data_IF_296353288597
#
_entry.id   IF_296353288597
#
_cell.length_a   1.000
_cell.length_b   1.000
_cell.length_c   1.000
_cell.angle_alpha   90.00
_cell.angle_beta   90.00
_cell.angle_gamma   90.00
#
_symmetry.space_group_name_H-M   'P 1'
#
loop_
_entity.id
_entity.type
_entity.pdbx_description
1 polymer ?
#
# COMPACT_ATOMS: atom_id res chain seq x y z
N UNK A 1 26.81 47.78 -20.58
CA UNK A 1 26.36 47.41 -21.35
C UNK A 1 26.35 46.09 -21.58
N UNK A 2 27.31 45.53 -21.62
CA UNK A 2 27.73 43.15 -20.91
C UNK A 2 26.95 43.00 -20.34
N UNK A 3 26.90 43.98 -19.18
CA UNK A 3 26.27 43.03 -18.09
C UNK A 3 24.40 43.18 -18.36
N UNK A 4 24.20 43.98 -18.75
CA UNK A 4 23.18 44.20 -18.98
C UNK A 4 22.48 42.87 -20.16
N UNK A 5 23.62 42.56 -21.15
CA UNK A 5 22.96 41.43 -22.35
C UNK A 5 23.18 39.91 -21.60
N UNK A 6 24.07 39.60 -20.25
CA UNK A 6 24.14 38.41 -20.00
C UNK A 6 22.93 38.42 -18.86
N UNK A 7 22.45 39.40 -18.18
CA UNK A 7 20.91 39.02 -17.36
C UNK A 7 19.90 38.79 -18.14
N UNK A 8 19.95 39.96 -19.59
CA UNK A 8 18.64 38.91 -20.52
C UNK A 8 18.99 37.89 -21.32
N UNK A 9 20.32 37.08 -21.46
CA UNK A 9 20.44 35.61 -22.14
C UNK A 9 20.38 34.90 -20.90
N UNK A 10 20.86 35.25 -19.62
CA UNK A 10 20.06 34.38 -18.64
C UNK A 10 18.23 34.22 -18.49
N UNK A 11 17.57 35.13 -18.53
CA UNK A 11 16.52 35.84 -18.11
C UNK A 11 15.73 34.68 -19.36
N UNK A 12 16.39 34.83 -20.54
CA UNK A 12 15.65 33.82 -21.94
C UNK A 12 15.66 32.29 -21.87
N UNK A 13 16.69 32.10 -21.18
CA UNK A 13 17.13 30.51 -20.83
C UNK A 13 16.30 29.73 -19.95
N UNK A 14 15.08 30.37 -18.70
CA UNK A 14 14.54 29.40 -18.31
C UNK A 14 12.66 29.23 -18.18
N UNK A 15 12.28 29.28 -19.73
CA UNK A 15 11.14 29.29 -20.44
C UNK A 15 10.72 27.65 -20.67
N UNK A 16 9.72 27.24 -19.90
CA UNK A 16 9.22 25.95 -20.24
C UNK A 16 8.76 25.38 -21.73
N UNK A 17 9.15 24.36 -21.81
CA UNK A 17 8.85 24.33 -23.65
C UNK A 17 7.07 23.95 -23.43
N UNK A 18 6.13 24.12 -24.11
CA UNK A 18 5.34 23.66 -23.84
C UNK A 18 4.96 23.30 -25.37
N UNK A 19 4.53 21.85 -25.15
CA UNK A 19 3.80 20.83 -25.92
C UNK A 19 2.06 20.39 -25.75
N UNK A 20 1.80 20.45 -26.82
CA UNK A 20 -0.26 20.36 -26.70
C UNK A 20 -0.38 20.20 -27.76
N UNK A 21 -1.36 19.18 -27.38
CA UNK A 21 -2.50 18.22 -28.28
C UNK A 21 -1.58 17.62 -29.03
N UNK A 22 -0.49 17.59 -28.69
CA UNK A 22 0.87 16.20 -28.98
C UNK A 22 0.06 15.05 -29.55
N UNK A 23 0.96 14.28 -30.86
CA UNK A 23 0.28 12.93 -30.73
C UNK A 23 1.29 12.41 -31.32
N UNK A 24 2.13 11.45 -29.85
CA UNK A 24 3.58 10.75 -30.36
C UNK A 24 3.38 9.22 -30.51
N UNK A 25 3.54 8.29 -31.39
CA UNK A 25 4.20 7.37 -31.62
C UNK A 25 5.52 6.58 -31.99
N UNK A 26 5.92 5.61 -31.65
CA UNK A 26 7.24 5.19 -32.14
C UNK A 26 8.36 4.83 -30.97
N UNK A 27 9.56 4.36 -30.80
CA UNK A 27 10.22 4.30 -29.74
C UNK A 27 10.81 5.97 -29.34
N UNK A 28 10.61 6.11 -27.71
CA UNK A 28 11.35 7.43 -27.11
C UNK A 28 10.89 8.62 -27.95
N UNK A 29 9.89 9.09 -28.51
CA UNK A 29 9.77 10.23 -28.79
C UNK A 29 10.09 11.85 -28.03
N UNK A 30 9.96 11.64 -27.16
CA UNK A 30 10.07 12.75 -25.83
C UNK A 30 11.23 12.13 -24.89
N UNK A 31 12.25 11.61 -25.51
CA UNK A 31 13.45 11.11 -24.77
C UNK A 31 14.28 12.03 -24.28
N UNK A 32 14.92 12.12 -22.77
CA UNK A 32 15.48 13.40 -21.90
C UNK A 32 15.04 14.70 -22.66
N UNK A 33 13.29 14.20 -22.43
CA UNK A 33 12.89 15.87 -22.45
C UNK A 33 12.97 16.36 -20.68
N UNK A 34 13.41 18.14 -21.34
CA UNK A 34 13.69 18.71 -19.97
C UNK A 34 12.66 19.86 -19.62
N UNK A 35 12.23 20.43 -18.48
CA UNK A 35 11.69 22.05 -18.37
C UNK A 35 10.35 21.73 -19.69
N UNK A 36 9.67 21.33 -19.35
CA UNK A 36 8.01 21.08 -20.45
C UNK A 36 7.37 20.61 -19.50
N UNK A 37 5.87 21.47 -20.35
CA UNK A 37 4.58 21.44 -19.82
C UNK A 37 4.28 20.77 -20.90
N UNK A 38 3.38 20.00 -20.87
CA UNK A 38 2.53 18.91 -21.80
C UNK A 38 1.44 18.40 -21.41
N UNK A 39 0.35 19.40 -22.08
CA UNK A 39 -0.85 18.87 -21.99
C UNK A 39 -1.85 18.69 -23.33
N UNK A 40 -2.98 17.96 -22.66
CA UNK A 40 -3.91 17.36 -23.83
C UNK A 40 -2.94 16.31 -24.82
N UNK A 41 -1.95 15.64 -24.53
CA UNK A 41 -0.87 14.70 -25.45
C UNK A 41 -1.00 13.01 -25.42
N UNK A 42 -1.74 12.26 -26.03
CA UNK A 42 -1.43 11.58 -26.61
C UNK A 42 -0.23 10.85 -27.07
N UNK A 43 0.36 9.77 -26.02
CA UNK A 43 1.08 9.02 -26.38
C UNK A 43 0.60 7.50 -26.95
N UNK A 44 0.56 7.18 -27.53
CA UNK A 44 0.49 5.85 -28.88
C UNK A 44 1.10 4.71 -28.36
N UNK A 45 1.11 4.38 -29.94
CA UNK A 45 1.46 2.39 -29.81
C UNK A 45 3.42 3.30 -30.11
N UNK A 46 3.98 2.53 -29.24
CA UNK A 46 5.40 3.26 -28.97
C UNK A 46 6.09 3.20 -27.90
N UNK A 47 7.21 2.34 -27.29
CA UNK A 47 7.73 2.51 -25.89
C UNK A 47 8.59 3.65 -25.46
N UNK A 48 8.37 3.86 -24.13
CA UNK A 48 9.61 4.45 -23.14
C UNK A 48 9.08 6.10 -24.02
N UNK A 49 8.06 6.59 -24.07
CA UNK A 49 7.84 8.08 -24.52
C UNK A 49 8.59 9.46 -23.63
N UNK A 50 9.04 8.87 -22.40
CA UNK A 50 9.34 10.18 -21.68
C UNK A 50 10.62 9.52 -20.43
N UNK A 51 10.98 8.26 -21.64
CA UNK A 51 12.24 8.02 -20.52
C UNK A 51 13.43 9.27 -20.36
N UNK A 52 13.87 8.69 -18.98
CA UNK A 52 15.27 9.35 -18.24
C UNK A 52 14.74 11.36 -18.50
N UNK A 53 13.64 11.59 -18.55
CA UNK A 53 12.91 12.65 -18.37
C UNK A 53 13.01 13.06 -16.96
N UNK A 54 13.03 14.85 -17.38
CA UNK A 54 12.87 15.51 -16.00
C UNK A 54 12.06 16.84 -15.73
N UNK A 55 11.70 17.65 -14.83
CA UNK A 55 11.15 18.52 -14.38
C UNK A 55 9.80 18.69 -15.58
N UNK A 56 8.89 17.89 -15.47
CA UNK A 56 7.68 17.57 -16.43
C UNK A 56 6.09 17.41 -15.73
N UNK A 57 5.86 18.41 -15.83
CA UNK A 57 4.32 18.63 -16.01
C UNK A 57 3.29 18.13 -17.14
N UNK A 58 2.89 17.27 -16.70
CA UNK A 58 1.93 17.12 -17.52
C UNK A 58 0.06 17.07 -17.22
N UNK A 59 -0.55 17.46 -18.06
CA UNK A 59 -2.47 17.69 -17.74
C UNK A 59 -2.93 16.80 -18.84
N UNK A 60 -3.90 16.13 -18.22
CA UNK A 60 -5.12 15.91 -19.27
C UNK A 60 -4.28 14.97 -20.81
N UNK A 61 -3.44 14.33 -19.86
CA UNK A 61 -2.56 13.40 -21.33
C UNK A 61 -2.65 12.05 -21.22
N UNK A 62 -2.46 11.09 -22.18
CA UNK A 62 -2.33 10.11 -21.99
C UNK A 62 -1.75 9.02 -22.49
N UNK A 63 -1.30 7.81 -21.80
CA UNK A 63 -0.38 6.66 -22.48
C UNK A 63 -1.05 5.80 -22.99
N UNK A 64 -0.72 4.94 -23.92
CA UNK A 64 -1.54 3.93 -24.69
C UNK A 64 -0.57 2.99 -24.90
N UNK A 65 0.95 3.08 -24.31
CA UNK A 65 1.92 1.90 -24.79
C UNK A 65 2.75 1.75 -23.50
N UNK A 66 3.49 0.70 -23.48
CA UNK A 66 4.37 0.38 -22.46
C UNK A 66 5.46 1.28 -21.99
N UNK A 67 5.81 1.34 -20.65
CA UNK A 67 6.98 2.22 -19.94
C UNK A 67 7.08 3.51 -19.95
N UNK A 68 6.23 3.79 -20.20
CA UNK A 68 6.12 5.58 -19.87
C UNK A 68 7.13 6.30 -19.39
N UNK A 69 7.18 6.38 -18.01
CA UNK A 69 8.09 7.06 -17.21
C UNK A 69 9.56 6.24 -16.47
N UNK A 70 10.10 5.50 -17.32
CA UNK A 70 11.06 5.17 -16.69
C UNK A 70 13.03 6.11 -16.42
N UNK A 71 13.60 5.74 -15.21
CA UNK A 71 14.50 6.31 -14.51
C UNK A 71 14.03 8.03 -15.26
N UNK A 72 12.81 8.57 -14.99
CA UNK A 72 12.69 9.93 -14.86
C UNK A 72 12.51 10.51 -13.38
N UNK A 73 12.56 11.86 -13.20
CA UNK A 73 12.67 12.80 -11.94
C UNK A 73 11.55 13.95 -12.04
N UNK A 74 11.04 14.33 -11.11
CA UNK A 74 10.44 15.77 -11.07
C UNK A 74 9.44 15.90 -11.69
N UNK A 75 8.79 14.38 -11.79
CA UNK A 75 7.43 14.48 -12.36
C UNK A 75 5.95 14.96 -11.74
N UNK A 76 5.04 15.98 -12.14
CA UNK A 76 4.22 16.09 -11.98
C UNK A 76 2.69 16.02 -13.32
N UNK A 77 1.76 15.10 -12.74
CA UNK A 77 1.05 13.94 -13.93
C UNK A 77 -0.65 14.64 -13.10
N UNK A 78 -1.50 15.25 -13.72
CA UNK A 78 -2.80 15.64 -13.36
C UNK A 78 -3.90 15.36 -14.17
N UNK A 79 -4.55 15.10 -14.03
CA UNK A 79 -6.00 14.35 -14.89
C UNK A 79 -5.73 13.71 -15.84
N UNK A 80 -4.72 12.68 -15.60
CA UNK A 80 -3.92 12.14 -16.35
C UNK A 80 -4.40 10.54 -16.69
N UNK A 81 -4.34 9.28 -17.93
CA UNK A 81 -4.59 8.17 -17.96
C UNK A 81 -3.61 7.56 -19.16
N UNK A 82 -3.28 6.16 -17.83
CA UNK A 82 -2.40 5.09 -17.98
C UNK A 82 -3.57 3.86 -18.63
N UNK A 83 -4.05 4.21 -20.14
CA UNK A 83 -4.59 2.58 -20.68
C UNK A 83 -3.49 1.30 -20.47
N UNK A 84 -4.18 0.00 -20.50
CA UNK A 84 -4.06 -0.94 -20.22
C UNK A 84 -2.81 -1.21 -20.72
N UNK A 85 -2.18 -1.09 -21.84
CA UNK A 85 -1.01 -1.65 -22.68
C UNK A 85 -0.14 -0.61 -22.02
N UNK A 86 -0.07 0.45 -21.03
CA UNK A 86 0.88 1.08 -20.73
C UNK A 86 1.66 1.01 -19.09
N UNK A 87 1.39 -0.46 -19.58
CA UNK A 87 2.00 -1.27 -18.35
C UNK A 87 3.45 -1.87 -18.14
N UNK A 88 4.06 -1.98 -16.83
CA UNK A 88 5.40 -1.27 -16.46
C UNK A 88 5.62 0.04 -16.69
N UNK A 89 4.86 1.08 -15.99
CA UNK A 89 4.92 2.86 -16.74
C UNK A 89 5.51 3.10 -16.07
N UNK A 90 5.72 3.33 -15.13
CA UNK A 90 6.59 4.27 -13.86
C UNK A 90 7.87 3.28 -13.03
N UNK A 91 8.72 3.12 -13.65
CA UNK A 91 10.18 2.24 -13.05
C UNK A 91 11.13 3.26 -12.66
N UNK A 92 11.70 2.90 -11.48
CA UNK A 92 13.31 3.93 -11.17
C UNK A 92 12.81 5.05 -11.44
N UNK A 93 11.71 6.09 -11.38
CA UNK A 93 11.24 7.27 -11.37
C UNK A 93 11.24 8.21 -10.09
N UNK A 94 11.99 8.76 -9.30
CA UNK A 94 12.18 9.82 -8.54
C UNK A 94 11.21 11.35 -8.36
N UNK A 95 10.59 11.88 -7.09
CA UNK A 95 9.92 12.66 -7.04
C UNK A 95 8.88 12.85 -8.01
N UNK A 96 7.82 11.66 -7.63
CA UNK A 96 6.93 11.69 -8.67
C UNK A 96 5.49 11.78 -7.73
N UNK A 97 4.39 12.84 -8.39
CA UNK A 97 3.24 13.28 -7.86
C UNK A 97 1.77 12.91 -9.12
N UNK A 98 1.38 12.05 -8.88
CA UNK A 98 0.27 12.00 -9.89
C UNK A 98 -1.35 12.09 -9.12
N UNK A 99 -1.93 12.96 -10.24
CA UNK A 99 -3.20 13.63 -9.72
C UNK A 99 -4.61 13.15 -10.12
N UNK A 100 -5.72 12.72 -9.47
CA UNK A 100 -7.13 12.76 -10.25
C UNK A 100 -6.75 11.50 -11.47
N UNK A 101 -5.98 11.20 -11.41
CA UNK A 101 -5.67 10.03 -12.20
C UNK A 101 -6.44 7.98 -12.78
N UNK A 102 -6.44 8.29 -13.67
CA UNK A 102 -6.86 6.84 -14.10
C UNK A 102 -5.39 5.89 -14.61
N UNK A 103 -5.25 4.72 -14.15
CA UNK A 103 -4.50 3.76 -14.52
C UNK A 103 -4.52 2.46 -14.65
N UNK A 104 -5.10 2.27 -15.69
CA UNK A 104 -5.58 0.57 -16.15
C UNK A 104 -4.41 -0.30 -16.12
N UNK A 105 -3.41 0.40 -16.38
CA UNK A 105 -2.12 -0.41 -16.86
C UNK A 105 -1.79 -1.22 -15.38
N UNK A 106 -1.70 -2.34 -15.45
CA UNK A 106 -0.60 -3.07 -14.04
C UNK A 106 0.92 -2.94 -14.30
N UNK A 107 1.25 -3.87 -12.97
CA UNK A 107 3.00 -3.59 -12.36
C UNK A 107 3.57 -1.87 -13.00
N UNK A 108 2.66 -0.85 -12.53
CA UNK A 108 3.27 0.51 -12.37
C UNK A 108 4.06 0.52 -10.98
N UNK A 109 4.52 1.58 -11.33
CA UNK A 109 5.77 1.78 -9.43
C UNK A 109 6.24 1.32 -8.68
N UNK A 110 7.67 0.78 -9.81
CA UNK A 110 8.42 0.03 -9.42
C UNK A 110 9.90 1.25 -9.18
N UNK A 111 10.40 0.40 -7.96
CA UNK A 111 11.69 1.35 -7.65
C UNK A 111 11.54 2.98 -7.23
N UNK A 112 10.26 3.21 -7.37
CA UNK A 112 10.20 5.12 -7.29
C UNK A 112 10.67 5.43 -5.82
N UNK A 113 10.78 6.73 -5.88
CA UNK A 113 11.12 7.47 -4.30
C UNK A 113 10.93 8.90 -4.74
N UNK A 114 9.86 8.90 -3.06
CA UNK A 114 9.41 10.33 -3.12
C UNK A 114 8.10 10.29 -4.20
N UNK A 115 7.24 9.25 -3.49
CA UNK A 115 6.15 9.27 -4.98
C UNK A 115 4.63 9.74 -4.48
N UNK A 116 3.88 10.54 -4.82
CA UNK A 116 2.53 10.85 -4.03
C UNK A 116 1.91 10.73 -5.04
N UNK A 117 0.35 9.73 -4.62
CA UNK A 117 -0.31 9.48 -5.31
C UNK A 117 -1.62 10.09 -4.61
N UNK A 118 -2.49 11.17 -5.32
CA UNK A 118 -3.79 11.70 -4.64
C UNK A 118 -5.05 11.43 -5.88
N UNK A 119 -6.01 11.04 -5.57
CA UNK A 119 -7.24 10.51 -5.89
C UNK A 119 -7.08 9.82 -7.39
N UNK A 120 -6.34 8.55 -6.75
CA UNK A 120 -5.94 8.02 -7.98
C UNK A 120 -6.96 6.38 -7.94
N UNK A 121 -7.02 6.12 -9.09
CA UNK A 121 -7.86 4.76 -9.59
C UNK A 121 -7.20 3.73 -10.04
N UNK A 122 -7.30 2.73 -9.64
CA UNK A 122 -6.21 1.68 -10.06
C UNK A 122 -7.23 0.12 -10.24
N UNK A 123 -7.81 -0.01 -11.47
CA UNK A 123 -8.65 -1.28 -11.62
C UNK A 123 -7.85 -2.70 -11.99
N UNK A 124 -6.85 -2.28 -12.18
CA UNK A 124 -5.69 -3.40 -12.67
C UNK A 124 -4.34 -3.10 -12.11
N UNK A 125 -4.34 -2.99 -10.20
CA UNK A 125 -3.29 -2.93 -9.86
C UNK A 125 -2.39 -3.85 -9.20
N UNK A 126 -2.27 -5.21 -10.32
CA UNK A 126 -1.51 -5.99 -9.71
C UNK A 126 -0.12 -5.87 -9.71
N UNK A 127 0.72 -6.53 -9.09
CA UNK A 127 1.87 -6.45 -9.02
C UNK A 127 2.63 -4.60 -8.87
N UNK A 128 1.90 -3.54 -8.36
CA UNK A 128 2.03 -2.25 -8.24
C UNK A 128 2.01 -1.71 -6.65
N UNK A 129 3.11 -0.94 -6.92
CA UNK A 129 4.00 -0.20 -5.80
C UNK A 129 4.89 -1.43 -5.58
N UNK A 130 6.33 -1.83 -6.11
CA UNK A 130 6.90 -2.82 -5.78
C UNK A 130 8.51 -2.04 -4.92
N UNK A 131 8.78 -2.30 -4.07
CA UNK A 131 10.05 -1.57 -4.02
C UNK A 131 9.94 -0.32 -3.86
N UNK A 132 9.12 0.46 -3.81
CA UNK A 132 9.15 1.92 -3.22
C UNK A 132 9.21 2.42 -1.94
N UNK A 133 10.12 3.76 -2.28
CA UNK A 133 10.12 4.22 -0.73
C UNK A 133 9.40 6.21 -0.39
N UNK A 134 9.50 6.24 0.58
CA UNK A 134 8.48 7.49 0.58
C UNK A 134 7.04 7.36 0.28
N UNK A 135 6.06 6.97 -0.12
CA UNK A 135 5.22 6.89 -0.72
C UNK A 135 4.06 7.70 0.14
N UNK A 136 3.39 9.05 -0.34
CA UNK A 136 2.23 9.16 -0.15
C UNK A 136 0.91 8.40 -1.11
N UNK A 137 0.22 8.55 -0.12
CA UNK A 137 -1.28 8.23 -0.48
C UNK A 137 -2.67 8.44 0.02
N UNK A 138 -3.58 10.01 -0.82
CA UNK A 138 -4.77 10.17 -0.01
C UNK A 138 -6.04 9.85 -1.50
N UNK A 139 -6.73 9.36 -1.16
CA UNK A 139 -8.23 8.93 -2.09
C UNK A 139 -7.63 8.37 -3.10
N UNK A 140 -6.94 7.11 -2.45
CA UNK A 140 -6.65 5.91 -3.81
C UNK A 140 -8.01 4.53 -3.71
N UNK A 141 -8.24 4.24 -4.84
CA UNK A 141 -8.60 2.90 -5.38
C UNK A 141 -7.78 1.64 -5.65
N UNK A 142 -7.82 0.75 -5.35
CA UNK A 142 -6.56 -0.13 -6.46
C UNK A 142 -7.65 -1.54 -5.95
N UNK A 143 -7.47 -2.32 -7.12
CA UNK A 143 -7.91 -3.69 -7.25
C UNK A 143 -6.73 -4.06 -8.12
N UNK A 144 -6.10 -5.90 -7.82
CA UNK A 144 -5.10 -6.32 -7.91
C UNK A 144 -4.10 -6.88 -6.70
N UNK A 145 -3.67 -8.18 -7.08
CA UNK A 145 -2.78 -9.08 -5.68
C UNK A 145 -1.60 -8.58 -5.63
N UNK A 146 -0.92 -8.55 -5.08
CA UNK A 146 0.53 -8.36 -4.86
C UNK A 146 0.75 -6.56 -4.69
N UNK A 147 -0.16 -6.34 -4.08
CA UNK A 147 -0.18 -4.26 -4.38
C UNK A 147 1.30 -4.30 -3.10
N UNK A 148 1.45 -2.87 -3.17
CA UNK A 148 2.98 -2.89 -2.17
C UNK A 148 3.59 -3.67 -1.38
N UNK A 149 4.25 -4.54 -2.08
CA UNK A 149 5.24 -5.40 -1.84
C UNK A 149 6.61 -4.64 -1.28
N UNK A 150 7.10 -4.82 -0.31
CA UNK A 150 8.57 -4.79 -0.11
C UNK A 150 9.00 -2.77 -0.05
N UNK A 151 7.72 -2.43 -0.28
CA UNK A 151 7.48 -0.84 0.02
C UNK A 151 8.42 0.06 1.36
N UNK A 152 8.73 0.92 1.74
CA UNK A 152 8.85 1.33 3.10
C UNK A 152 8.55 2.78 2.88
N UNK A 153 8.60 3.92 4.14
CA UNK A 153 8.18 4.80 4.48
C UNK A 153 7.13 5.41 3.87
N UNK A 154 5.62 4.92 4.18
CA UNK A 154 4.14 5.15 3.56
C UNK A 154 3.32 5.52 4.61
N UNK A 155 2.81 6.84 4.11
CA UNK A 155 1.43 7.69 4.55
C UNK A 155 0.50 7.35 3.68
N UNK A 156 -0.28 6.74 4.75
CA UNK A 156 -1.81 6.08 3.46
C UNK A 156 -2.86 7.01 3.76
N UNK A 157 -3.92 7.77 3.32
CA UNK A 157 -5.46 7.66 4.12
C UNK A 157 -6.32 8.04 2.51
N UNK A 158 -7.66 7.43 3.48
CA UNK A 158 -8.80 7.51 2.69
C UNK A 158 -8.57 6.00 1.44
N UNK A 159 -8.44 4.92 1.52
CA UNK A 159 -7.81 3.91 0.86
C UNK A 159 -8.88 2.74 0.54
N UNK A 160 -8.95 2.61 -0.55
CA UNK A 160 -9.56 1.18 -0.67
C UNK A 160 -8.51 -0.07 -1.29
N UNK A 161 -9.03 -0.67 -1.29
CA UNK A 161 -8.21 -1.87 -1.63
C UNK A 161 -8.71 -3.71 -1.94
N UNK A 162 -9.09 -4.61 -3.55
CA UNK A 162 -9.37 -5.50 -3.31
C UNK A 162 -8.53 -6.43 -4.09
N UNK A 163 -7.87 -7.32 -2.92
CA UNK A 163 -6.23 -7.88 -3.98
C UNK A 163 -5.83 -8.82 -2.26
N UNK A 164 -5.12 -10.01 -2.59
CA UNK A 164 -4.17 -10.61 -2.01
C UNK A 164 -3.29 -10.29 -1.94
N UNK A 165 -2.52 -10.46 -0.86
CA UNK A 165 -0.98 -10.58 -0.61
C UNK A 165 -0.42 -9.05 -0.75
N UNK A 166 -1.30 -8.32 -0.59
CA UNK A 166 -0.90 -6.82 -0.17
C UNK A 166 0.15 -6.40 1.16
N UNK A 167 0.55 -5.84 0.61
CA UNK A 167 1.78 -4.85 1.48
C UNK A 167 2.95 -6.08 2.57
N UNK A 168 3.01 -7.24 1.70
CA UNK A 168 3.96 -7.94 2.02
C UNK A 168 5.37 -7.37 2.26
N UNK A 169 6.22 -7.92 3.08
CA UNK A 169 7.46 -7.52 3.64
C UNK A 169 8.02 -5.91 3.48
N UNK A 170 6.91 -4.88 3.73
CA UNK A 170 6.80 -3.54 3.87
C UNK A 170 7.27 -3.01 5.55
N UNK A 171 7.36 -1.84 5.29
CA UNK A 171 8.66 -0.97 6.88
C UNK A 171 7.70 0.12 6.54
N UNK A 172 7.67 0.92 8.31
CA UNK A 172 7.75 1.81 8.56
C UNK A 172 6.33 2.58 8.05
N UNK A 173 4.91 1.69 8.14
CA UNK A 173 3.69 2.16 7.50
C UNK A 173 2.57 3.16 7.93
N UNK A 174 2.16 3.63 7.91
CA UNK A 174 0.84 4.06 9.01
C UNK A 174 -0.19 4.36 7.91
N UNK A 175 -1.14 3.87 8.23
CA UNK A 175 -2.37 3.95 7.40
C UNK A 175 -3.79 4.36 8.16
N UNK A 176 -4.60 5.36 7.38
CA UNK A 176 -5.90 5.73 7.94
C UNK A 176 -6.83 5.50 7.54
N UNK A 177 -8.47 5.45 7.68
CA UNK A 177 -9.50 5.29 6.71
C UNK A 177 -9.56 4.35 5.74
N UNK A 178 -9.28 3.13 6.01
CA UNK A 178 -8.89 2.21 5.08
C UNK A 178 -9.93 1.09 4.91
N UNK A 179 -10.41 0.79 3.44
CA UNK A 179 -11.40 -0.22 3.90
C UNK A 179 -10.46 -1.35 2.95
N UNK A 180 -9.96 -2.22 3.25
CA UNK A 180 -9.05 -3.48 2.63
C UNK A 180 -9.80 -5.24 2.64
N UNK A 181 -10.15 -5.74 1.80
CA UNK A 181 -9.77 -7.04 1.57
C UNK A 181 -9.27 -7.44 0.96
N UNK A 182 -8.08 -8.11 1.48
CA UNK A 182 -6.81 -8.88 1.22
C UNK A 182 -6.55 -10.40 2.13
N UNK A 183 -6.71 -11.15 1.07
CA UNK A 183 -6.31 -12.44 2.26
C UNK A 183 -4.29 -12.32 2.15
N UNK A 184 -3.97 -12.62 3.46
CA UNK A 184 -2.30 -12.75 3.30
C UNK A 184 -2.08 -11.38 3.75
N UNK A 185 -2.86 -10.43 3.92
CA UNK A 185 -2.60 -8.69 3.91
C UNK A 185 -1.26 -8.58 5.34
N UNK A 186 -0.28 -7.59 4.78
CA UNK A 186 0.70 -7.41 5.84
C UNK A 186 1.44 -8.43 6.16
N UNK A 187 1.84 -9.39 5.39
CA UNK A 187 3.11 -10.67 5.50
C UNK A 187 4.38 -10.20 6.27
N UNK A 188 5.37 -10.92 6.99
CA UNK A 188 6.65 -10.38 7.38
C UNK A 188 6.81 -8.77 6.97
N UNK A 189 5.40 -7.97 7.21
CA UNK A 189 5.77 -6.55 7.63
C UNK A 189 6.27 -5.81 8.72
N UNK A 190 6.80 -4.36 8.81
CA UNK A 190 7.73 -3.89 10.05
C UNK A 190 7.13 -2.75 10.67
N UNK A 191 6.81 -2.58 11.33
CA UNK A 191 6.49 -1.07 12.11
C UNK A 191 5.46 -0.58 11.50
N UNK A 192 4.07 -1.72 11.37
CA UNK A 192 2.98 -0.60 10.23
C UNK A 192 2.25 -0.28 11.84
N UNK A 193 1.68 0.68 11.61
CA UNK A 193 0.25 1.36 12.06
C UNK A 193 -1.06 1.28 11.28
N UNK A 194 -1.73 1.01 11.54
CA UNK A 194 -3.33 0.75 11.18
C UNK A 194 -4.51 1.99 11.46
N UNK A 195 -5.31 2.82 11.70
CA UNK A 195 -6.04 3.43 12.01
C UNK A 195 -7.44 3.56 11.44
N UNK A 196 -8.49 3.82 12.43
CA UNK A 196 -9.87 4.21 11.98
C UNK A 196 -10.49 3.13 10.62
N UNK A 197 -9.86 1.72 10.32
CA UNK A 197 -10.39 0.81 9.24
C UNK A 197 -10.69 -0.01 9.64
N UNK A 198 -10.75 -1.31 8.35
CA UNK A 198 -11.57 -2.00 7.84
C UNK A 198 -10.84 -3.20 7.37
N UNK A 199 -10.63 -3.90 7.56
CA UNK A 199 -10.07 -5.14 7.43
C UNK A 199 -10.40 -6.66 7.31
N UNK A 200 -10.73 -7.52 6.02
CA UNK A 200 -11.26 -8.59 5.86
C UNK A 200 -10.49 -9.32 5.03
N UNK A 201 -10.36 -10.43 5.45
CA UNK A 201 -9.04 -11.32 4.54
C UNK A 201 -8.55 -12.38 5.54
N UNK A 202 -7.85 -13.74 4.95
CA UNK A 202 -7.13 -14.68 5.60
C UNK A 202 -5.86 -14.38 6.49
N UNK A 203 -5.37 -15.33 6.95
CA UNK A 203 -3.93 -14.66 7.79
C UNK A 203 -3.27 -13.33 7.54
N UNK A 204 -4.26 -12.79 8.12
CA UNK A 204 -4.19 -11.07 8.49
C UNK A 204 -2.88 -11.35 9.42
N UNK A 205 -1.56 -10.46 8.96
CA UNK A 205 -0.49 -9.96 9.75
C UNK A 205 1.11 -11.05 9.84
N UNK A 206 0.27 -12.42 9.57
CA UNK A 206 1.13 -13.31 9.55
C UNK A 206 2.65 -13.32 9.61
N UNK A 207 3.39 -13.48 10.78
CA UNK A 207 5.16 -13.27 10.81
C UNK A 207 5.56 -11.84 10.89
N UNK A 208 4.34 -10.96 11.17
CA UNK A 208 4.82 -9.64 11.22
C UNK A 208 5.37 -9.08 12.47
N UNK A 209 6.31 -7.85 12.20
CA UNK A 209 7.10 -7.21 13.48
C UNK A 209 6.88 -5.94 13.80
N UNK A 210 6.32 -5.93 15.38
CA UNK A 210 5.33 -4.17 15.38
C UNK A 210 4.64 -3.77 14.79
N UNK A 211 3.10 -4.76 14.80
CA UNK A 211 1.59 -4.13 14.03
C UNK A 211 1.11 -3.61 15.11
N UNK A 212 0.72 -2.72 15.05
CA UNK A 212 -0.25 -1.91 15.60
C UNK A 212 -1.73 -1.59 15.20
N UNK A 213 -2.91 -1.95 15.88
CA UNK A 213 -4.13 -1.60 14.98
C UNK A 213 -5.05 -1.09 16.07
N UNK A 214 -5.36 0.29 15.53
CA UNK A 214 -6.09 1.02 16.82
C UNK A 214 -7.68 1.50 16.00
N UNK A 215 -9.08 1.31 16.66
CA UNK A 215 -10.14 1.98 16.18
C UNK A 215 -10.53 1.01 14.86
N UNK A 216 -9.54 -0.28 14.81
CA UNK A 216 -9.75 -1.22 14.00
C UNK A 216 -11.29 -2.33 13.76
N UNK A 217 -12.08 -2.45 12.90
CA UNK A 217 -12.98 -3.95 12.31
C UNK A 217 -12.15 -4.81 11.48
N UNK A 218 -12.09 -6.06 12.12
CA UNK A 218 -11.11 -6.70 11.64
C UNK A 218 -11.76 -7.92 11.05
N UNK A 219 -12.09 -8.85 10.35
CA UNK A 219 -12.76 -9.91 10.36
C UNK A 219 -11.78 -10.95 9.41
N UNK A 220 -10.83 -12.68 10.09
CA UNK A 220 -10.00 -12.38 9.77
C UNK A 220 -9.73 -14.15 10.33
N UNK A 221 -10.09 -15.48 9.19
CA UNK A 221 -9.82 -16.78 9.65
C UNK A 221 -7.99 -17.07 10.10
N UNK A 222 -7.88 -17.67 10.86
CA UNK A 222 -6.64 -17.69 11.56
C UNK A 222 -5.33 -16.41 11.24
N UNK A 223 -6.47 -14.99 11.92
CA UNK A 223 -5.69 -13.68 11.72
C UNK A 223 -4.43 -13.83 13.44
N UNK A 224 -4.02 -12.68 12.57
CA UNK A 224 -2.93 -12.07 13.75
C UNK A 224 -1.94 -12.97 14.44
N UNK A 225 -1.49 -14.20 13.38
CA UNK A 225 -0.26 -15.13 13.83
C UNK A 225 1.26 -14.85 13.72
N UNK A 226 2.31 -15.44 14.47
CA UNK A 226 3.50 -15.25 14.57
C UNK A 226 3.76 -14.16 14.81
N UNK A 227 3.44 -13.45 15.41
CA UNK A 227 3.49 -11.42 15.36
C UNK A 227 4.30 -11.24 16.64
N UNK A 228 5.17 -10.98 16.38
CA UNK A 228 6.06 -10.50 17.31
C UNK A 228 5.36 -8.55 17.92
N UNK A 229 5.21 -8.73 18.87
CA UNK A 229 5.02 -7.18 19.20
C UNK A 229 3.42 -6.96 18.36
N UNK A 230 2.42 -7.63 18.49
CA UNK A 230 1.15 -7.26 18.64
C UNK A 230 0.24 -6.40 19.17
N UNK A 231 -0.09 -4.90 19.00
CA UNK A 231 -0.67 -4.27 19.61
C UNK A 231 -2.06 -3.56 19.08
N UNK A 232 -3.38 -3.77 19.73
CA UNK A 232 -4.97 -3.67 18.99
C UNK A 232 -5.53 -2.86 20.66
N UNK A 233 -6.13 -1.97 20.03
CA UNK A 233 -6.60 -0.75 20.97
C UNK A 233 -7.80 -0.51 20.49
N UNK A 234 -9.03 -1.12 21.38
CA UNK A 234 -10.59 -0.53 20.75
C UNK A 234 -10.87 -1.13 19.38
N UNK A 235 -10.42 -2.23 19.09
CA UNK A 235 -10.47 -2.98 18.10
C UNK A 235 -12.01 -4.24 18.42
N UNK A 236 -12.39 -4.07 16.85
CA UNK A 236 -13.44 -5.56 16.90
C UNK A 236 -13.16 -6.49 16.19
N UNK A 237 -13.40 -7.73 16.68
CA UNK A 237 -13.15 -9.17 15.64
C UNK A 237 -14.55 -9.31 15.57
N UNK A 238 -14.53 -9.35 14.17
CA UNK A 238 -16.02 -10.14 13.88
C UNK A 238 -15.00 -11.17 12.60
N UNK A 239 -16.01 -12.60 13.11
CA UNK A 239 -15.97 -14.00 12.53
C UNK A 239 -14.58 -14.48 12.82
N UNK A 240 -13.54 -13.55 13.99
CA UNK A 240 -12.12 -14.18 13.76
C UNK A 240 -11.96 -15.21 14.58
N UNK A 241 -11.24 -16.29 13.55
CA UNK A 241 -11.15 -17.88 14.39
C UNK A 241 -9.49 -18.15 14.67
N UNK A 242 -9.45 -19.13 15.32
CA UNK A 242 -7.80 -19.43 15.93
C UNK A 242 -6.84 -18.45 16.09
N UNK A 243 -7.18 -16.83 16.22
CA UNK A 243 -6.57 -15.30 16.67
C UNK A 243 -5.40 -15.74 17.27
N UNK A 244 -4.45 -15.26 17.13
CA UNK A 244 -3.21 -14.73 17.79
C UNK A 244 -2.22 -15.64 17.69
N UNK A 245 -2.12 -17.05 17.17
CA UNK A 245 -1.24 -18.23 17.46
C UNK A 245 -0.10 -18.16 17.56
N UNK A 246 0.73 -18.20 18.44
CA UNK A 246 2.28 -17.82 18.81
C UNK A 246 2.50 -16.22 18.88
N UNK A 247 1.71 -15.37 18.99
CA UNK A 247 2.16 -14.23 18.36
C UNK A 247 2.00 -13.25 20.38
N UNK A 248 2.98 -12.73 20.25
CA UNK A 248 3.01 -11.43 21.59
C UNK A 248 1.68 -10.60 21.36
N UNK A 249 1.38 -10.35 22.32
CA UNK A 249 -0.01 -9.38 22.19
C UNK A 249 -0.12 -8.64 23.49
N UNK A 250 -0.42 -7.30 23.43
CA UNK A 250 -1.24 -6.28 23.92
C UNK A 250 -2.80 -5.63 23.18
N UNK A 251 -3.42 -6.55 23.31
CA UNK A 251 -5.24 -6.36 22.83
C UNK A 251 -6.05 -6.31 23.63
N UNK A 252 -6.58 -5.32 23.33
CA UNK A 252 -8.28 -4.60 23.78
C UNK A 252 -9.54 -5.02 22.58
N UNK A 253 -10.06 -6.02 22.63
CA UNK A 253 -11.05 -6.41 21.69
C UNK A 253 -12.19 -5.74 22.09
N UNK A 254 -13.29 -4.78 21.53
CA UNK A 254 -14.15 -4.56 22.10
C UNK A 254 -15.51 -5.16 21.49
N UNK A 255 -15.06 -6.29 20.94
CA UNK A 255 -16.38 -7.57 20.98
C UNK A 255 -16.15 -8.85 20.93
N UNK A 256 -16.94 -9.97 20.75
CA UNK A 256 -16.67 -11.50 20.78
C UNK A 256 -15.76 -11.85 20.48
N UNK A 257 -15.14 -12.72 20.24
CA UNK A 257 -13.89 -13.32 19.83
C UNK A 257 -14.53 -15.10 19.13
N UNK A 258 -14.45 -14.83 18.20
CA UNK A 258 -14.85 -17.02 17.62
C UNK A 258 -13.72 -17.81 18.40
N UNK A 259 -12.37 -17.50 18.10
CA UNK A 259 -11.42 -18.30 19.00
C UNK A 259 -10.21 -18.25 18.44
N UNK A 260 -9.26 -18.09 20.20
CA UNK A 260 -8.48 -17.66 20.74
C UNK A 260 -7.83 -19.11 20.72
N UNK A 261 -6.32 -19.00 19.62
CA UNK A 261 -5.27 -19.86 19.81
C UNK A 261 -4.01 -20.07 20.59
N UNK A 262 -3.80 -20.40 21.59
CA UNK A 262 -2.20 -20.63 21.81
C UNK A 262 -1.31 -19.06 21.44
N UNK A 263 -1.91 -17.89 22.14
CA UNK A 263 -0.93 -16.85 22.33
C UNK A 263 0.14 -16.92 23.03
N UNK A 264 1.09 -16.29 22.57
CA UNK A 264 2.89 -16.98 23.17
C UNK A 264 3.06 -15.76 24.37
N UNK A 265 2.45 -14.79 24.54
CA UNK A 265 2.69 -14.31 25.76
C UNK A 265 2.05 -12.63 25.45
N UNK A 266 1.91 -12.14 26.66
CA UNK A 266 1.36 -10.46 26.98
C UNK A 266 -0.59 -10.76 27.49
N UNK A 267 -1.02 -9.84 27.35
CA UNK A 267 -2.81 -9.48 27.29
C UNK A 267 -3.53 -9.41 26.52
N UNK A 268 -4.67 -10.12 26.96
CA UNK A 268 -5.36 -10.04 26.20
C UNK A 268 -6.94 -9.70 26.88
N UNK A 269 -7.67 -8.49 26.52
CA UNK A 269 -9.02 -8.05 26.84
C UNK A 269 -10.08 -8.38 26.27
N UNK A 270 -11.14 -8.72 26.03
CA UNK A 270 -12.01 -9.36 25.31
C UNK A 270 -12.93 -9.15 26.11
N UNK A 271 -14.39 -8.50 25.58
CA UNK A 271 -16.13 -8.70 26.41
C UNK A 271 -16.24 -10.61 26.00
N UNK A 272 -15.92 -11.33 25.05
CA UNK A 272 -16.42 -12.38 25.36
C UNK A 272 -15.38 -13.50 24.49
N UNK A 273 -14.99 -14.18 24.48
CA UNK A 273 -14.26 -15.82 23.64
C UNK A 273 -15.50 -16.68 24.11
N UNK A 274 -15.34 -17.14 22.47
CA UNK A 274 -16.65 -18.54 22.18
C UNK A 274 -15.49 -19.65 22.70
N UNK A 275 -14.25 -20.22 21.94
CA UNK A 275 -13.28 -20.66 22.33
C UNK A 275 -12.28 -20.08 22.66
N UNK A 276 -11.24 -20.39 23.84
CA UNK A 276 -10.24 -20.53 24.02
C UNK A 276 -9.04 -21.49 23.98
N UNK A 277 -8.39 -22.06 23.52
CA UNK A 277 -7.45 -23.12 23.25
C UNK A 277 -5.95 -22.97 24.00
N UNK A 278 -5.42 -23.14 24.66
CA UNK A 278 -4.18 -22.80 25.61
C UNK A 278 -3.44 -24.21 25.72
N UNK A 279 -3.10 -24.87 24.97
CA UNK A 279 -1.98 -26.43 24.88
C UNK A 279 -0.70 -25.92 25.80
N UNK A 280 -0.70 -26.80 26.76
CA UNK A 280 0.75 -26.39 27.57
C UNK A 280 1.79 -27.49 27.07
N UNK A 281 1.49 -28.27 25.66
CA UNK A 281 2.55 -28.53 24.98
C UNK A 281 3.07 -28.01 24.61
N UNK A 282 2.54 -26.86 23.56
CA UNK A 282 2.73 -25.99 22.91
C UNK A 282 3.25 -24.62 23.12
N UNK A 283 3.03 -24.14 24.18
CA UNK A 283 2.72 -22.84 24.73
C UNK A 283 3.29 -23.06 26.37
N UNK A 284 3.30 -22.10 27.33
CA UNK A 284 3.35 -21.28 28.55
C UNK A 284 2.44 -20.45 28.78
N UNK A 285 0.44 -21.47 28.70
CA UNK A 285 -0.12 -20.38 29.16
C UNK A 285 -0.30 -19.68 30.28
N UNK A 286 0.61 -19.54 31.30
CA UNK A 286 0.58 -18.49 32.65
C UNK A 286 1.42 -16.91 31.69
N UNK A 287 2.09 -17.00 30.76
CA UNK A 287 2.68 -16.05 30.21
C UNK A 287 1.71 -15.20 29.21
N UNK A 288 0.41 -15.46 28.94
CA UNK A 288 -0.47 -15.00 28.42
C UNK A 288 -2.08 -14.25 29.74
N UNK A 289 -1.87 -13.22 29.84
CA UNK A 289 -3.18 -12.80 30.90
C UNK A 289 -4.30 -12.51 29.83
N UNK A 290 -5.25 -13.17 29.90
CA UNK A 290 -6.71 -13.38 29.74
C UNK A 290 -7.39 -12.35 30.55
N UNK A 291 -7.64 -11.73 30.70
CA UNK A 291 -9.23 -10.71 30.91
C UNK A 291 -10.21 -10.45 30.09
N UNK A 292 -11.38 -11.69 30.62
CA UNK A 292 -12.59 -11.98 29.55
C UNK A 292 -13.24 -12.71 30.86
N UNK A 293 -14.81 -12.17 31.31
CA UNK A 293 -15.79 -12.44 32.25
C UNK A 293 -16.56 -13.45 31.33
N UNK A 294 -16.32 -13.49 29.99
CA UNK A 294 -17.81 -14.80 29.30
C UNK A 294 -16.51 -15.39 28.49
N UNK A 295 -16.55 -16.79 29.02
CA UNK A 295 -15.29 -17.39 28.16
C UNK A 295 -16.45 -19.02 27.80
N UNK A 296 -16.98 -19.31 26.67
CA UNK A 296 -18.00 -20.02 26.67
C UNK A 296 -17.29 -21.82 26.62
N UNK A 297 -16.06 -21.63 25.88
CA UNK A 297 -15.34 -23.08 25.86
C UNK A 297 -14.01 -22.88 26.38
N UNK A 298 -13.24 -23.72 27.32
CA UNK A 298 -12.04 -23.53 27.62
C UNK A 298 -11.62 -24.95 27.04
N UNK A 299 -10.54 -25.02 26.28
CA UNK A 299 -10.01 -26.15 25.85
C UNK A 299 -8.49 -26.34 26.05
N UNK A 300 -7.72 -27.56 26.12
CA UNK A 300 -5.88 -27.75 26.73
C UNK A 300 -5.28 -27.71 25.08
N UNK A 301 -6.11 -28.12 24.51
CA UNK A 301 -5.56 -29.02 22.98
C UNK A 301 -6.80 -28.30 21.54
N UNK A 302 -6.51 -28.33 20.79
CA UNK A 302 -6.73 -27.65 19.84
C UNK A 302 -7.88 -28.83 19.03
N UNK A 303 -8.94 -29.30 18.57
CA UNK A 303 -9.46 -30.72 17.79
C UNK A 303 -8.76 -30.47 16.78
N UNK A 304 -8.69 -32.24 16.57
CA UNK A 304 -8.26 -32.92 15.43
C UNK A 304 -8.80 -32.41 14.61
N UNK A 305 -8.05 -31.31 13.28
CA UNK A 305 -8.98 -31.32 12.20
C UNK A 305 -8.79 -33.08 11.50
N UNK A 306 -10.34 -33.15 11.28
CA UNK A 306 -10.95 -34.10 9.98
C UNK A 306 -10.62 -34.02 8.76
#
# INVERSE_FOLDING_TARGET
>A
MIYQLQEKKEMSENKATKIQNGYYTGERPLFHEEHSQIEDTIFGEGESPLKESSDIELTGSMFKWKYPLWYSKDIVAEDCTWAEMARAGVWYTDNLQVKNALIEAPKNFRRCKDLTLEHVFLPHAEETLWHCQKVTMNGVSAKGDYFAMNCSDMQISDFELAGNYSFDGVKNVEIHHAKMLSKDAFWNSENVTVYDSFISGEYLGWNAKNLTLINCTIESLQGMCYIENLVMKNCKLLNTTLAFEYSTIDAEITSGITSVLNPASGILRAEGIDTLILDPTKIDPTKTQIICDNIAHRLDKAPEQN
#
